data_IF_809091818393
#
_entry.id   IF_809091818393
#
_cell.length_a   1.000
_cell.length_b   1.000
_cell.length_c   1.000
_cell.angle_alpha   90.00
_cell.angle_beta   90.00
_cell.angle_gamma   90.00
#
_symmetry.space_group_name_H-M   'P 1'
#
loop_
_entity.id
_entity.type
_entity.pdbx_description
1 polymer ?
#
# COMPACT_ATOMS: atom_id res chain seq x y z
N UNK A 1 -4.70 -15.35 0.39
CA UNK A 1 -3.66 -14.91 0.36
C UNK A 1 -2.75 -14.99 1.66
N UNK A 2 -3.53 -13.88 2.36
CA UNK A 2 -2.62 -14.23 3.58
C UNK A 2 -2.82 -15.13 4.90
N UNK A 3 -4.02 -15.97 3.97
CA UNK A 3 -3.88 -17.70 5.21
C UNK A 3 -3.57 -18.45 4.90
N UNK A 4 -2.43 -18.66 3.37
CA UNK A 4 -1.70 -18.98 3.12
C UNK A 4 -0.38 -18.90 3.91
N UNK A 5 0.02 -17.87 4.18
CA UNK A 5 0.82 -17.10 4.56
C UNK A 5 0.96 -16.82 6.20
N UNK A 6 -0.04 -18.17 7.12
CA UNK A 6 0.46 -17.73 8.80
C UNK A 6 -0.40 -16.35 9.25
N UNK A 7 -1.30 -16.17 8.32
CA UNK A 7 -2.70 -15.32 8.80
C UNK A 7 -3.88 -16.00 8.61
N UNK A 8 -4.73 -16.00 10.12
CA UNK A 8 -6.00 -16.58 9.70
C UNK A 8 -6.96 -14.93 9.05
N UNK A 9 -7.48 -15.15 8.03
CA UNK A 9 -8.81 -14.32 7.90
C UNK A 9 -10.04 -13.96 8.53
N UNK A 10 -10.75 -13.45 9.10
CA UNK A 10 -12.03 -13.52 9.74
C UNK A 10 -12.32 -11.98 8.69
N UNK A 11 -14.03 -12.17 8.89
CA UNK A 11 -14.56 -10.94 8.06
C UNK A 11 -16.23 -10.81 8.61
N UNK A 12 -16.12 -9.18 9.27
CA UNK A 12 -17.24 -8.66 9.77
C UNK A 12 -18.08 -7.53 9.07
N UNK A 13 -19.37 -8.10 9.69
CA UNK A 13 -20.22 -7.21 8.92
C UNK A 13 -20.38 -6.20 10.31
N UNK A 14 -19.96 -4.99 10.39
CA UNK A 14 -20.06 -3.56 11.43
C UNK A 14 -21.12 -3.13 11.22
N UNK A 15 -22.22 -2.94 11.36
CA UNK A 15 -23.39 -2.01 11.55
C UNK A 15 -23.34 -1.40 12.72
N UNK A 16 -23.78 0.33 12.71
CA UNK A 16 -23.79 1.27 13.52
C UNK A 16 -25.03 1.43 13.70
N UNK A 17 -25.59 1.99 14.70
CA UNK A 17 -27.00 2.31 15.41
C UNK A 17 -27.81 3.27 14.14
N UNK A 18 -27.06 4.10 13.90
CA UNK A 18 -27.75 5.05 12.76
C UNK A 18 -27.84 4.03 11.39
N UNK A 19 -27.54 3.09 11.08
CA UNK A 19 -27.99 2.37 9.84
C UNK A 19 -26.86 2.47 8.59
N UNK A 20 -25.72 2.64 9.39
CA UNK A 20 -24.28 2.69 8.75
C UNK A 20 -23.93 0.98 8.60
N UNK A 21 -23.33 0.39 7.46
CA UNK A 21 -22.75 -1.14 7.55
C UNK A 21 -21.79 -1.19 6.29
N UNK A 22 -20.39 -1.69 6.97
CA UNK A 22 -19.56 -2.18 6.30
C UNK A 22 -18.51 -3.45 7.00
N UNK A 23 -18.20 -3.96 5.99
CA UNK A 23 -17.46 -5.37 5.99
C UNK A 23 -15.78 -4.99 6.21
N UNK A 24 -15.65 -5.38 7.59
CA UNK A 24 -13.83 -5.52 7.60
C UNK A 24 -13.54 -6.92 7.42
N UNK A 25 -12.05 -6.81 6.86
CA UNK A 25 -11.17 -7.65 7.18
C UNK A 25 -10.22 -8.07 8.68
N UNK A 26 -10.51 -9.16 9.02
CA UNK A 26 -9.53 -8.98 10.35
C UNK A 26 -8.32 -9.78 10.04
N UNK A 27 -7.36 -9.33 10.31
CA UNK A 27 -5.87 -10.75 9.79
C UNK A 27 -5.54 -10.79 10.92
N UNK A 28 -5.97 -12.41 12.11
CA UNK A 28 -4.85 -12.79 12.94
C UNK A 28 -3.98 -13.58 12.70
N UNK A 29 -2.82 -12.97 13.53
CA UNK A 29 -1.57 -13.90 13.34
C UNK A 29 -1.11 -14.47 14.80
N UNK A 30 -0.91 -15.36 14.88
CA UNK A 30 -0.35 -16.61 16.17
C UNK A 30 1.55 -16.40 16.35
N UNK A 31 1.85 -16.46 17.26
CA UNK A 31 3.16 -16.67 17.23
C UNK A 31 3.52 -17.06 19.03
N UNK A 32 4.39 -17.56 18.99
CA UNK A 32 5.46 -17.60 20.18
C UNK A 32 3.67 -18.48 20.90
N UNK A 33 3.05 -20.14 20.03
CA UNK A 33 2.59 -20.99 20.00
C UNK A 33 1.22 -20.15 20.75
N UNK A 34 0.70 -19.33 21.75
CA UNK A 34 0.26 -18.89 22.76
C UNK A 34 -0.17 -17.73 21.96
N UNK A 35 0.10 -16.26 21.83
CA UNK A 35 -0.25 -15.06 21.77
C UNK A 35 -0.04 -14.92 20.11
N UNK A 36 -1.08 -14.02 19.97
CA UNK A 36 -1.46 -13.29 18.50
C UNK A 36 -1.47 -12.06 18.46
N UNK A 37 -2.13 -11.52 17.23
CA UNK A 37 -2.36 -9.89 17.00
C UNK A 37 -3.11 -9.80 16.02
N UNK A 38 -4.08 -8.97 16.06
CA UNK A 38 -5.36 -8.92 15.00
C UNK A 38 -4.85 -7.53 14.62
N UNK A 39 -4.91 -7.66 12.84
CA UNK A 39 -4.34 -6.59 12.31
C UNK A 39 -5.77 -6.36 11.29
N UNK A 40 -5.57 -5.23 10.78
CA UNK A 40 -7.39 -4.32 10.10
C UNK A 40 -6.21 -3.31 8.71
N UNK A 41 -6.18 -4.25 8.05
CA UNK A 41 -5.63 -3.21 6.65
C UNK A 41 -7.09 -2.39 6.16
N UNK A 42 -6.42 -1.29 6.14
CA UNK A 42 -6.97 0.45 5.16
C UNK A 42 -8.47 -0.43 6.35
N UNK A 43 -8.46 1.06 7.47
CA UNK A 43 -9.39 0.65 8.51
C UNK A 43 -10.51 2.11 7.92
N UNK A 44 -11.72 1.46 7.50
CA UNK A 44 -12.36 2.88 7.32
C UNK A 44 -12.47 4.11 7.97
N UNK A 45 -12.22 5.39 7.86
CA UNK A 45 -12.81 6.39 8.59
C UNK A 45 -14.38 7.00 8.37
N UNK A 46 -14.63 6.59 9.43
CA UNK A 46 -16.07 7.46 10.03
C UNK A 46 -15.95 8.14 10.38
N UNK A 47 -16.34 9.66 10.30
CA UNK A 47 -16.88 10.30 10.97
C UNK A 47 -17.97 10.52 10.69
N UNK A 48 -18.65 10.48 12.19
CA UNK A 48 -20.36 11.55 12.59
C UNK A 48 -19.68 12.45 11.89
N UNK A 49 -20.64 12.90 10.99
CA UNK A 49 -20.86 13.88 9.91
C UNK A 49 -22.01 14.15 10.64
N UNK A 50 -22.67 15.56 11.06
CA UNK A 50 -24.00 16.00 11.21
C UNK A 50 -25.43 15.54 9.90
N UNK A 51 -25.98 14.97 11.03
CA UNK A 51 -27.43 15.12 10.84
C UNK A 51 -27.71 14.72 8.61
N UNK A 52 -28.65 13.99 9.14
CA UNK A 52 -29.85 13.36 8.63
C UNK A 52 -30.31 13.82 7.48
N UNK A 53 -29.73 12.92 6.83
CA UNK A 53 -31.14 11.99 5.49
C UNK A 53 -30.50 10.61 5.46
N UNK A 54 -32.08 9.93 5.50
CA UNK A 54 -31.92 8.51 5.11
C UNK A 54 -31.36 8.55 3.75
N UNK A 55 -30.62 7.37 3.23
CA UNK A 55 -30.10 7.23 1.59
C UNK A 55 -28.20 7.45 1.95
N UNK A 56 -27.76 7.10 2.84
CA UNK A 56 -26.53 7.41 2.36
C UNK A 56 -25.78 6.13 2.09
N UNK A 57 -25.38 6.33 0.63
CA UNK A 57 -24.07 5.23 -0.09
C UNK A 57 -23.07 5.93 1.33
N UNK A 58 -22.13 4.51 1.93
CA UNK A 58 -21.00 4.44 1.70
C UNK A 58 -19.86 5.27 0.86
N UNK A 59 -19.74 6.31 1.05
CA UNK A 59 -18.56 6.75 0.13
C UNK A 59 -17.70 7.11 1.12
N UNK A 60 -16.52 6.45 0.28
CA UNK A 60 -15.57 6.77 1.61
C UNK A 60 -14.91 8.12 1.47
N UNK A 61 -15.44 8.44 3.03
CA UNK A 61 -15.32 9.76 3.43
C UNK A 61 -14.02 9.87 3.28
N UNK A 62 -13.23 10.52 2.43
CA UNK A 62 -12.11 11.70 2.14
C UNK A 62 -12.47 12.82 3.21
N UNK A 63 -11.98 12.88 3.74
CA UNK A 63 -11.97 14.31 4.30
C UNK A 63 -11.92 15.34 3.57
N UNK A 64 -12.71 15.75 3.05
CA UNK A 64 -12.96 16.87 1.70
C UNK A 64 -12.16 18.28 2.79
N UNK A 65 -11.09 18.15 2.42
CA UNK A 65 -10.10 19.91 2.53
C UNK A 65 -11.02 20.06 1.58
N UNK A 66 -11.46 21.11 2.27
CA UNK A 66 -11.75 22.78 1.51
C UNK A 66 -10.91 22.72 0.19
N UNK A 67 -11.25 22.74 -1.44
CA UNK A 67 -10.33 22.38 -2.28
C UNK A 67 -9.33 24.04 -2.31
N UNK A 68 -9.44 24.58 -1.07
CA UNK A 68 -8.56 25.77 -0.44
C UNK A 68 -7.01 25.25 -1.01
N UNK A 69 -5.92 25.97 -2.13
CA UNK A 69 -4.53 25.37 -1.63
C UNK A 69 -3.71 25.17 -0.34
N UNK A 70 -4.60 25.39 0.69
CA UNK A 70 -3.71 25.40 1.64
C UNK A 70 -4.61 24.15 2.41
N UNK A 71 -4.11 22.83 2.19
CA UNK A 71 -4.73 21.81 3.05
C UNK A 71 -5.46 22.16 3.69
N UNK A 72 -6.83 21.30 3.91
CA UNK A 72 -7.84 21.30 4.80
C UNK A 72 -7.82 21.30 5.80
N UNK A 73 -8.42 22.14 6.79
CA UNK A 73 -8.40 22.15 8.18
C UNK A 73 -8.89 20.90 9.04
N UNK A 74 -7.90 19.99 9.05
CA UNK A 74 -8.65 18.70 10.15
C UNK A 74 -8.99 19.09 11.81
N UNK A 75 -10.57 19.36 11.94
CA UNK A 75 -10.85 19.58 13.21
C UNK A 75 -10.42 18.92 14.30
N UNK A 76 -9.96 19.26 15.66
CA UNK A 76 -9.87 18.47 16.44
C UNK A 76 -10.47 17.33 17.08
N UNK A 77 -11.61 17.42 16.45
CA UNK A 77 -13.32 16.73 16.86
C UNK A 77 -12.74 15.96 15.84
N UNK A 78 -12.43 15.85 14.72
CA UNK A 78 -12.15 14.27 13.95
C UNK A 78 -11.48 13.62 14.57
N UNK A 79 -10.45 13.93 15.02
CA UNK A 79 -9.22 12.85 15.77
C UNK A 79 -9.77 12.35 17.20
N UNK A 80 -10.59 13.22 17.85
CA UNK A 80 -11.30 12.55 18.77
C UNK A 80 -12.72 11.36 18.70
N UNK A 81 -13.26 11.95 17.39
CA UNK A 81 -14.31 11.19 16.93
C UNK A 81 -13.68 9.55 16.50
N UNK A 82 -12.88 10.02 15.58
CA UNK A 82 -11.93 8.88 15.39
C UNK A 82 -11.23 7.97 16.18
N UNK A 83 -10.48 8.25 17.04
CA UNK A 83 -10.28 7.78 18.62
C UNK A 83 -11.08 6.70 19.77
N UNK A 84 -11.94 7.34 19.47
CA UNK A 84 -13.31 6.40 20.24
C UNK A 84 -14.17 5.97 19.18
N UNK A 85 -14.38 6.14 17.41
CA UNK A 85 -14.10 4.82 17.26
C UNK A 85 -13.50 3.89 16.92
N UNK A 86 -12.42 4.08 17.02
CA UNK A 86 -11.12 2.59 17.00
C UNK A 86 -11.52 2.18 18.16
N UNK A 87 -11.95 2.56 19.47
CA UNK A 87 -11.69 2.28 20.72
C UNK A 87 -13.13 1.20 21.09
N UNK A 88 -14.21 1.75 20.90
CA UNK A 88 -15.42 1.51 20.88
C UNK A 88 -15.67 -0.20 19.81
N UNK A 89 -14.63 0.20 18.69
CA UNK A 89 -14.81 -0.88 17.24
C UNK A 89 -13.65 -1.98 18.39
N UNK A 90 -12.76 -1.97 19.04
CA UNK A 90 -12.10 -2.38 19.63
C UNK A 90 -12.69 -3.37 20.86
N UNK A 91 -13.63 -2.92 21.10
CA UNK A 91 -13.88 -3.60 22.51
C UNK A 91 -14.80 -4.48 21.80
N UNK A 92 -15.83 -3.89 21.40
CA UNK A 92 -16.91 -4.77 20.54
C UNK A 92 -15.99 -6.15 19.45
N UNK A 93 -14.81 -5.92 19.28
CA UNK A 93 -14.50 -6.93 18.56
C UNK A 93 -13.44 -8.02 19.15
N UNK A 94 -12.94 -7.31 20.72
CA UNK A 94 -12.40 -8.24 21.35
C UNK A 94 -12.91 -9.52 21.84
N UNK A 95 -14.02 -9.65 21.77
CA UNK A 95 -14.81 -11.10 22.38
C UNK A 95 -14.85 -12.02 21.00
N UNK A 96 -14.54 -12.09 19.88
CA UNK A 96 -14.23 -12.70 18.67
C UNK A 96 -12.90 -13.22 18.42
N UNK A 97 -11.63 -12.14 19.00
CA UNK A 97 -10.79 -12.61 18.74
C UNK A 97 -9.62 -13.63 19.55
N UNK A 98 -8.55 -14.15 19.33
CA UNK A 98 -8.51 -15.31 20.17
C UNK A 98 -7.88 -15.00 21.71
N UNK A 99 -7.67 -15.39 22.66
CA UNK A 99 -7.90 -15.20 24.30
C UNK A 99 -6.41 -14.32 24.54
N UNK A 100 -5.51 -14.78 23.90
CA UNK A 100 -4.00 -13.68 24.40
C UNK A 100 -3.66 -13.40 22.71
N UNK A 101 -4.84 -12.85 22.45
CA UNK A 101 -4.67 -11.70 21.26
C UNK A 101 -3.71 -10.25 22.08
N UNK A 102 -2.71 -9.88 21.67
CA UNK A 102 -2.24 -9.20 22.23
C UNK A 102 -2.50 -7.23 22.36
N UNK A 103 -3.09 -7.10 20.86
CA UNK A 103 -3.27 -6.15 20.46
C UNK A 103 -4.51 -6.00 18.53
N UNK A 104 -5.25 -5.18 18.53
CA UNK A 104 -5.75 -4.83 17.71
C UNK A 104 -4.62 -3.57 16.91
N UNK A 105 -4.46 -4.21 15.94
CA UNK A 105 -3.62 -2.86 14.85
C UNK A 105 -4.05 -2.84 13.58
N UNK A 106 -4.14 -1.36 13.59
CA UNK A 106 -5.11 -0.55 12.23
C UNK A 106 -3.91 -0.04 11.67
N UNK A 107 -3.90 0.03 10.26
CA UNK A 107 -3.97 1.41 9.27
C UNK A 107 -4.86 2.08 8.57
N UNK A 108 -4.75 3.56 9.00
CA UNK A 108 -5.76 3.82 8.54
C UNK A 108 -5.65 4.60 6.94
N UNK A 109 -7.06 4.77 6.91
CA UNK A 109 -7.41 5.11 5.22
C UNK A 109 -7.52 6.45 4.89
N UNK A 110 -7.32 6.84 5.86
CA UNK A 110 -7.60 8.78 6.26
C UNK A 110 -6.35 8.95 5.49
N UNK A 111 -6.82 9.86 4.27
CA UNK A 111 -5.67 10.98 3.49
C UNK A 111 -5.10 12.27 3.60
N UNK A 112 -4.06 12.65 3.58
CA UNK A 112 -3.74 13.93 4.52
C UNK A 112 -3.25 14.41 3.04
N UNK A 113 -2.83 15.76 2.60
CA UNK A 113 -2.57 16.44 0.99
C UNK A 113 -1.22 16.68 2.07
N UNK A 114 -0.64 16.69 3.31
CA UNK A 114 0.12 17.48 3.86
C UNK A 114 1.16 16.51 5.24
N UNK A 115 2.30 16.58 5.05
CA UNK A 115 3.11 16.54 6.24
C UNK A 115 2.28 17.12 7.55
N UNK A 116 2.05 17.99 7.61
CA UNK A 116 1.63 19.04 8.49
C UNK A 116 0.39 18.45 9.26
N UNK A 117 -0.26 18.29 8.35
CA UNK A 117 -2.13 18.39 8.66
C UNK A 117 -2.57 17.15 8.85
N UNK A 118 -1.16 15.63 8.64
CA UNK A 118 -0.94 14.71 8.99
C UNK A 118 -0.73 14.31 10.57
N UNK A 119 0.13 15.22 10.82
CA UNK A 119 0.96 15.31 11.82
C UNK A 119 0.45 16.04 13.55
N UNK A 120 -0.74 16.90 13.14
CA UNK A 120 -1.41 17.63 13.60
C UNK A 120 -2.69 16.87 13.80
N UNK A 121 -3.12 16.21 13.20
CA UNK A 121 -3.83 14.73 13.28
C UNK A 121 -3.50 13.88 14.52
N UNK A 122 -2.25 13.33 14.17
CA UNK A 122 -1.86 12.04 14.67
C UNK A 122 -1.02 12.79 16.05
N UNK A 123 -1.31 14.01 16.62
CA UNK A 123 -1.03 14.83 17.60
C UNK A 123 -2.26 14.94 18.54
N UNK A 124 -3.58 15.46 17.68
CA UNK A 124 -4.64 15.56 18.43
C UNK A 124 -5.55 14.28 18.86
N UNK A 125 -5.02 13.26 18.18
CA UNK A 125 -5.67 11.64 18.27
C UNK A 125 -4.64 11.21 19.67
N UNK A 126 -3.93 11.87 19.71
CA UNK A 126 -2.72 11.03 20.96
C UNK A 126 -3.54 11.98 22.21
N UNK A 127 -3.70 13.23 21.75
CA UNK A 127 -4.15 13.89 23.25
C UNK A 127 -5.55 13.80 23.74
N UNK A 128 -6.89 13.38 22.23
CA UNK A 128 -7.94 13.06 22.85
C UNK A 128 -7.63 11.47 23.25
N UNK A 129 -7.06 10.55 23.16
CA UNK A 129 -7.01 9.11 23.74
C UNK A 129 -6.31 9.38 24.80
N UNK A 130 -5.26 10.13 25.15
CA UNK A 130 -5.63 10.47 26.71
C UNK A 130 -6.05 11.30 27.43
N UNK A 131 -6.75 11.91 26.78
CA UNK A 131 -7.56 12.73 27.98
C UNK A 131 -8.61 11.84 28.76
N UNK A 132 -9.47 11.17 27.53
CA UNK A 132 -10.37 10.44 27.31
C UNK A 132 -10.32 8.89 28.01
N UNK A 133 -8.66 8.89 28.32
CA UNK A 133 -8.26 7.22 28.73
C UNK A 133 -8.53 5.91 27.76
N UNK A 134 -8.58 6.52 26.36
CA UNK A 134 -9.32 5.45 25.22
C UNK A 134 -7.27 4.38 25.23
N UNK A 135 -7.44 3.20 25.03
CA UNK A 135 -6.18 2.83 24.91
C UNK A 135 -5.32 3.24 23.39
N UNK A 136 -5.68 4.03 22.97
CA UNK A 136 -4.78 3.77 21.26
C UNK A 136 -3.32 4.34 21.82
N UNK A 137 -2.99 4.01 20.89
CA UNK A 137 -1.02 3.75 20.59
C UNK A 137 -0.44 4.19 19.13
N UNK A 138 0.20 5.40 19.22
CA UNK A 138 0.92 5.32 17.30
C UNK A 138 2.14 4.44 17.52
N UNK A 139 1.98 2.87 17.02
CA UNK A 139 3.31 2.48 16.66
C UNK A 139 4.67 3.21 16.17
N UNK A 140 5.46 2.40 16.52
CA UNK A 140 7.15 3.32 15.97
C UNK A 140 7.32 2.64 14.42
N UNK A 141 6.59 1.90 14.10
CA UNK A 141 6.77 1.03 12.71
C UNK A 141 5.28 0.49 12.25
N UNK A 142 5.16 1.10 10.92
CA UNK A 142 3.97 0.93 10.17
C UNK A 142 3.84 0.01 9.23
N UNK A 143 3.21 -0.99 9.34
CA UNK A 143 3.03 -2.35 8.57
C UNK A 143 2.95 -2.05 6.76
N UNK A 144 2.22 -1.06 6.71
CA UNK A 144 2.10 -0.81 5.23
C UNK A 144 2.43 0.42 5.25
N UNK A 145 3.07 0.88 3.87
CA UNK A 145 3.77 1.96 4.16
C UNK A 145 2.71 3.72 4.36
N UNK A 146 2.78 4.66 5.10
CA UNK A 146 2.17 5.94 4.99
C UNK A 146 1.83 7.06 4.03
N UNK A 147 3.13 6.75 3.37
CA UNK A 147 3.15 8.09 2.22
C UNK A 147 3.30 7.15 0.40
N UNK A 148 2.33 7.80 -0.14
CA UNK A 148 2.16 7.15 -1.05
C UNK A 148 1.45 8.52 -2.35
N UNK A 149 1.63 8.42 -3.78
CA UNK A 149 1.11 9.12 -4.52
C UNK A 149 -0.08 8.34 -5.57
N UNK A 150 -1.26 9.63 -5.47
CA UNK A 150 -2.33 8.88 -6.33
C UNK A 150 -2.40 9.22 -7.26
N UNK A 151 -2.55 8.68 -8.79
CA UNK A 151 -3.79 9.39 -10.22
C UNK A 151 -4.71 8.74 -10.14
N UNK A 152 -5.27 9.87 -10.52
CA UNK A 152 -6.52 9.66 -10.77
C UNK A 152 -7.11 9.74 -12.49
N UNK A 153 -7.29 8.20 -12.36
CA UNK A 153 -7.58 7.51 -13.30
C UNK A 153 -9.13 8.06 -14.66
N UNK A 154 -9.41 9.02 -13.27
CA UNK A 154 -10.58 9.43 -14.47
C UNK A 154 -10.18 10.58 -15.81
N UNK A 155 -9.35 11.11 -15.76
CA UNK A 155 -8.75 11.57 -16.67
C UNK A 155 -8.05 11.20 -17.67
N UNK A 156 -8.59 11.48 -18.84
CA UNK A 156 -7.92 11.27 -20.00
C UNK A 156 -6.30 11.12 -19.96
N UNK A 157 -6.00 10.05 -21.13
CA UNK A 157 -4.08 9.77 -21.48
C UNK A 157 -3.68 11.08 -21.97
N UNK A 158 -4.49 12.20 -22.41
CA UNK A 158 -3.73 13.26 -22.61
C UNK A 158 -3.36 14.43 -21.02
N UNK A 159 -4.45 14.36 -20.69
CA UNK A 159 -4.30 14.86 -19.22
C UNK A 159 -3.64 14.06 -18.07
N UNK A 160 -3.07 13.04 -17.55
CA UNK A 160 -2.19 12.27 -17.35
C UNK A 160 -0.80 12.56 -17.77
N UNK A 161 -0.53 12.58 -19.15
CA UNK A 161 0.34 13.17 -19.41
C UNK A 161 0.96 14.09 -19.38
N UNK A 162 0.31 14.82 -19.41
CA UNK A 162 0.26 16.61 -19.10
C UNK A 162 1.05 16.86 -17.84
N UNK A 163 0.00 16.44 -17.04
CA UNK A 163 0.24 16.24 -15.24
C UNK A 163 1.82 16.07 -14.91
N UNK A 164 2.05 14.96 -15.77
CA UNK A 164 3.89 14.27 -15.85
C UNK A 164 4.38 15.34 -15.71
N UNK A 165 5.71 15.61 -15.08
CA UNK A 165 7.35 16.34 -15.22
C UNK A 165 7.47 16.21 -16.82
N UNK A 166 8.22 16.92 -17.28
CA UNK A 166 8.44 17.07 -18.81
C UNK A 166 9.42 16.04 -19.05
N UNK A 167 10.56 15.96 -18.63
CA UNK A 167 11.63 14.84 -17.89
C UNK A 167 10.82 13.18 -18.16
N UNK A 168 10.19 13.23 -17.68
CA UNK A 168 8.65 11.71 -17.59
C UNK A 168 8.14 11.87 -19.08
N UNK A 169 7.31 12.42 -19.56
CA UNK A 169 6.92 12.41 -20.79
C UNK A 169 8.26 12.21 -21.79
N UNK A 170 9.42 13.14 -21.34
CA UNK A 170 10.32 12.55 -22.61
C UNK A 170 11.09 10.83 -22.34
N UNK A 171 11.43 10.58 -21.19
CA UNK A 171 11.92 9.52 -21.04
C UNK A 171 10.61 8.68 -21.59
N UNK A 172 9.50 8.47 -21.06
CA UNK A 172 8.67 7.54 -22.09
C UNK A 172 8.96 7.64 -23.73
N UNK A 173 8.71 8.59 -24.41
CA UNK A 173 8.95 8.80 -25.63
C UNK A 173 10.27 8.37 -26.06
N UNK A 174 11.23 8.18 -25.37
CA UNK A 174 12.53 8.44 -25.52
C UNK A 174 12.86 6.31 -25.75
N UNK A 175 12.33 5.64 -24.72
CA UNK A 175 11.78 4.39 -24.47
C UNK A 175 11.32 3.78 -25.68
N UNK A 176 10.52 4.59 -26.27
CA UNK A 176 9.48 3.78 -27.41
C UNK A 176 10.56 4.34 -28.57
N UNK A 177 10.61 5.33 -28.98
CA UNK A 177 11.65 5.38 -29.94
C UNK A 177 13.08 4.93 -29.60
N UNK A 178 13.87 4.22 -28.69
CA UNK A 178 14.49 3.16 -28.60
C UNK A 178 14.26 1.69 -28.91
N UNK A 179 12.90 1.53 -28.71
CA UNK A 179 12.82 0.28 -29.14
C UNK A 179 12.53 -0.74 -27.94
N UNK A 180 12.21 0.01 -26.88
CA UNK A 180 11.65 -0.77 -25.43
C UNK A 180 10.50 -1.40 -26.06
N UNK A 181 10.25 -2.31 -25.33
CA UNK A 181 8.59 -2.90 -25.53
C UNK A 181 8.03 -3.39 -24.08
N UNK A 182 7.46 -2.86 -23.70
CA UNK A 182 6.77 -4.06 -22.90
C UNK A 182 5.29 -4.73 -23.03
N UNK A 183 5.67 -5.96 -21.74
CA UNK A 183 4.70 -7.25 -22.78
C UNK A 183 3.84 -6.89 -20.90
N UNK A 184 2.48 -7.60 -20.96
CA UNK A 184 1.80 -7.54 -19.74
C UNK A 184 1.17 -9.10 -19.58
N UNK A 185 1.58 -9.84 -18.58
CA UNK A 185 1.36 -10.81 -18.24
C UNK A 185 0.51 -10.99 -17.40
N UNK A 186 -0.97 -11.48 -17.41
CA UNK A 186 -2.01 -11.63 -16.99
C UNK A 186 -2.56 -12.60 -15.85
N UNK A 187 -2.93 -12.53 -14.34
CA UNK A 187 -2.72 -14.00 -13.73
C UNK A 187 -4.41 -14.55 -14.34
N UNK A 188 -5.12 -13.70 -15.24
CA UNK A 188 -6.26 -14.21 -16.11
C UNK A 188 -6.69 -13.60 -17.07
N UNK A 189 -7.05 -13.74 -17.79
CA UNK A 189 -7.98 -12.84 -18.94
C UNK A 189 -9.42 -13.73 -19.41
N UNK A 190 -10.48 -12.49 -19.79
CA UNK A 190 -11.52 -12.59 -19.93
C UNK A 190 -11.83 -13.21 -21.03
N UNK A 191 -10.92 -13.46 -21.84
CA UNK A 191 -11.30 -14.54 -22.97
C UNK A 191 -10.97 -16.22 -22.64
N UNK A 192 -12.12 -17.23 -23.05
CA UNK A 192 -11.68 -18.43 -22.53
C UNK A 192 -10.62 -19.42 -22.92
N UNK A 193 -9.41 -18.85 -23.10
CA UNK A 193 -8.27 -19.32 -23.65
C UNK A 193 -7.15 -19.65 -22.72
N UNK A 194 -7.92 -20.54 -21.65
CA UNK A 194 -6.75 -20.66 -20.46
C UNK A 194 -5.69 -21.27 -20.42
N UNK A 195 -5.24 -21.54 -21.85
CA UNK A 195 -4.32 -22.88 -21.89
C UNK A 195 -2.96 -22.47 -22.45
N UNK A 196 -2.70 -20.71 -22.41
CA UNK A 196 -1.38 -20.48 -23.23
C UNK A 196 -0.65 -19.60 -22.03
N UNK A 197 -1.63 -19.16 -21.08
CA UNK A 197 -1.30 -18.59 -19.96
C UNK A 197 -0.05 -19.25 -18.80
N UNK A 198 0.01 -20.32 -18.31
CA UNK A 198 0.41 -20.72 -17.29
C UNK A 198 2.39 -21.02 -17.72
N UNK A 199 2.47 -21.35 -19.32
CA UNK A 199 4.09 -21.07 -19.02
C UNK A 199 4.55 -20.16 -18.84
N UNK A 200 3.90 -19.03 -20.14
CA UNK A 200 4.50 -17.40 -20.05
C UNK A 200 3.96 -17.14 -18.71
N UNK A 201 3.23 -17.11 -17.97
CA UNK A 201 2.90 -16.59 -16.61
C UNK A 201 3.51 -16.87 -15.58
N UNK A 202 4.12 -18.08 -15.05
CA UNK A 202 5.57 -19.06 -14.75
C UNK A 202 6.93 -18.06 -15.01
N UNK A 203 7.02 -17.73 -16.48
CA UNK A 203 8.66 -17.70 -16.97
C UNK A 203 8.75 -15.92 -16.37
N UNK A 204 7.41 -15.38 -16.77
CA UNK A 204 6.91 -13.95 -16.30
C UNK A 204 7.35 -13.63 -15.04
N UNK A 205 6.92 -14.57 -13.80
CA UNK A 205 7.46 -14.44 -12.33
C UNK A 205 9.25 -14.56 -12.60
N UNK A 206 9.52 -15.65 -13.32
CA UNK A 206 11.01 -16.08 -12.84
C UNK A 206 12.11 -14.66 -13.49
N UNK A 207 11.44 -14.34 -14.60
CA UNK A 207 12.02 -13.06 -15.12
C UNK A 207 12.04 -11.37 -13.62
N UNK A 208 10.78 -11.39 -13.46
CA UNK A 208 10.88 -10.69 -12.34
C UNK A 208 11.38 -10.48 -11.46
N UNK A 209 11.68 -12.39 -10.76
CA UNK A 209 12.05 -12.39 -9.55
C UNK A 209 13.80 -12.06 -9.77
N UNK A 210 14.26 -12.48 -10.82
CA UNK A 210 15.71 -12.34 -11.33
C UNK A 210 16.15 -11.02 -11.54
N UNK A 211 15.46 -10.09 -11.77
CA UNK A 211 15.43 -8.45 -11.65
C UNK A 211 15.49 -7.78 -10.35
N UNK A 212 14.07 -8.52 -9.58
CA UNK A 212 14.28 -8.03 -8.18
C UNK A 212 15.05 -8.39 -7.28
N UNK A 213 15.94 -9.53 -7.24
CA UNK A 213 16.83 -10.64 -7.02
C UNK A 213 18.35 -9.05 -6.80
N UNK A 214 18.51 -8.80 -8.22
CA UNK A 214 19.41 -7.73 -8.61
C UNK A 214 19.34 -6.12 -8.09
N UNK A 215 17.93 -5.82 -8.31
CA UNK A 215 17.55 -4.71 -7.18
C UNK A 215 17.56 -5.04 -5.95
N UNK A 216 16.77 -5.89 -5.44
CA UNK A 216 17.58 -6.21 -3.57
C UNK A 216 18.59 -5.91 -3.50
N UNK A 217 19.68 -6.76 -4.49
CA UNK A 217 21.20 -6.56 -3.80
C UNK A 217 21.85 -4.96 -4.18
N UNK A 218 21.55 -4.24 -5.23
CA UNK A 218 21.53 -2.52 -5.19
C UNK A 218 21.42 -2.34 -4.10
N UNK A 219 20.07 -1.98 -4.07
CA UNK A 219 19.30 -0.99 -2.91
C UNK A 219 19.43 -1.63 -1.60
N UNK A 220 19.97 -2.85 -1.00
CA UNK A 220 19.69 -3.04 0.00
C UNK A 220 18.66 -3.44 0.83
N UNK A 221 17.91 -3.86 -0.08
CA UNK A 221 16.61 -4.30 0.63
C UNK A 221 15.89 -5.92 0.73
N UNK A 222 15.39 -5.75 1.44
CA UNK A 222 15.04 -7.59 1.85
C UNK A 222 13.96 -7.60 1.00
N UNK A 223 13.48 -9.14 0.06
CA UNK A 223 12.79 -9.58 -0.61
C UNK A 223 12.27 -11.05 0.14
N UNK A 224 10.79 -10.94 -0.13
CA UNK A 224 10.10 -12.44 -0.53
C UNK A 224 10.57 -13.76 -1.19
N UNK A 225 10.95 -14.89 -0.57
CA UNK A 225 10.63 -15.74 -1.60
C UNK A 225 9.62 -15.76 -2.55
N UNK A 226 10.44 -16.41 -4.00
CA UNK A 226 9.78 -16.19 -5.46
C UNK A 226 8.34 -16.97 -5.34
N UNK A 227 8.45 -18.03 -4.48
CA UNK A 227 7.07 -19.08 -3.73
C UNK A 227 5.70 -17.37 -3.52
N UNK A 228 6.25 -16.57 -2.57
CA UNK A 228 5.32 -15.88 -2.45
C UNK A 228 4.13 -14.96 -3.35
N UNK A 229 5.33 -14.81 -4.42
CA UNK A 229 4.88 -14.03 -5.61
C UNK A 229 3.76 -15.00 -6.59
N UNK A 230 4.41 -16.48 -6.36
CA UNK A 230 3.58 -17.33 -7.40
C UNK A 230 2.39 -17.45 -6.84
N UNK A 231 2.14 -17.48 -5.59
CA UNK A 231 1.36 -17.59 -4.26
C UNK A 231 0.08 -16.70 -5.05
N UNK A 232 0.60 -15.53 -4.68
CA UNK A 232 -0.31 -14.22 -5.33
C UNK A 232 -0.80 -14.26 -6.39
N UNK A 233 0.29 -14.45 -7.19
CA UNK A 233 -0.09 -14.56 -8.84
C UNK A 233 -1.48 -15.80 -9.31
N UNK A 234 -1.71 -17.26 -8.63
CA UNK A 234 -1.74 -18.50 -8.32
C UNK A 234 -3.59 -17.80 -7.66
N UNK A 235 -3.77 -17.07 -6.60
CA UNK A 235 -4.70 -16.83 -6.31
C UNK A 235 -5.71 -15.68 -7.06
N UNK A 236 -4.86 -15.04 -7.57
CA UNK A 236 -5.25 -14.05 -8.99
C UNK A 236 -6.11 -14.78 -9.45
N UNK A 237 -5.39 -16.01 -10.28
CA UNK A 237 -5.65 -16.86 -11.45
C UNK A 237 -7.16 -17.88 -10.93
N UNK A 238 -7.36 -18.32 -9.71
CA UNK A 238 -8.14 -19.18 -9.44
C UNK A 238 -9.73 -18.15 -9.07
N UNK A 239 -9.70 -16.44 -8.73
CA UNK A 239 -10.52 -16.39 -8.07
C UNK A 239 -10.99 -15.33 -8.86
N UNK A 240 -12.32 -15.62 -9.44
CA UNK A 240 -12.83 -14.36 -10.56
C UNK A 240 -13.14 -12.75 -10.10
N UNK A 241 -13.86 -13.22 -9.12
CA UNK A 241 -14.09 -11.68 -7.64
C UNK A 241 -12.30 -11.45 -7.18
N UNK A 242 -11.60 -11.80 -7.22
CA UNK A 242 -9.65 -11.26 -6.59
C UNK A 242 -9.11 -10.42 -7.72
N UNK A 243 -8.63 -9.37 -7.15
CA UNK A 243 -7.93 -8.55 -7.79
C UNK A 243 -7.21 -8.83 -9.08
N UNK A 244 -7.00 -8.61 -10.26
CA UNK A 244 -6.03 -8.86 -11.17
C UNK A 244 -4.83 -8.35 -10.99
N UNK A 245 -3.72 -9.65 -11.16
CA UNK A 245 -2.69 -9.62 -10.36
C UNK A 245 -1.98 -9.77 -12.08
N UNK A 246 -1.15 -8.49 -12.68
CA UNK A 246 -0.14 -8.50 -13.66
C UNK A 246 0.91 -8.13 -13.70
N UNK A 247 2.09 -8.82 -14.01
CA UNK A 247 3.58 -8.68 -14.49
C UNK A 247 4.14 -8.23 -15.54
N UNK A 248 4.69 -7.11 -15.28
CA UNK A 248 4.92 -6.13 -16.97
C UNK A 248 6.37 -6.23 -16.95
N UNK A 249 6.96 -6.51 -18.07
CA UNK A 249 8.22 -6.42 -18.76
C UNK A 249 8.27 -6.24 -19.61
N UNK A 250 9.61 -4.68 -19.39
CA UNK A 250 10.07 -4.40 -20.28
C UNK A 250 11.12 -4.60 -21.00
N UNK A 251 11.86 -5.08 -21.91
CA UNK A 251 12.67 -5.73 -22.79
C UNK A 251 13.05 -5.17 -23.77
N UNK A 252 14.01 -4.63 -24.45
CA UNK A 252 15.19 -4.51 -25.69
C UNK A 252 16.14 -5.41 -25.83
N UNK A 253 16.07 -5.71 -27.40
CA UNK A 253 17.08 -6.73 -28.14
C UNK A 253 16.85 -7.88 -27.22
N UNK A 254 15.73 -8.28 -26.62
CA UNK A 254 16.25 -9.83 -26.10
C UNK A 254 16.45 -9.82 -24.71
N UNK A 255 17.08 -8.70 -24.26
CA UNK A 255 17.50 -8.61 -22.51
C UNK A 255 16.00 -7.99 -22.25
N UNK A 256 15.80 -8.40 -20.98
CA UNK A 256 14.50 -7.76 -19.86
C UNK A 256 15.39 -6.70 -18.89
N UNK A 257 14.72 -5.50 -18.96
CA UNK A 257 15.77 -4.28 -18.43
C UNK A 257 14.51 -4.23 -17.37
N UNK A 258 13.76 -4.59 -16.95
CA UNK A 258 13.00 -3.66 -15.75
C UNK A 258 11.26 -4.61 -15.29
N UNK A 259 11.06 -5.00 -14.65
CA UNK A 259 9.61 -5.38 -14.22
C UNK A 259 9.18 -4.84 -13.26
N UNK A 260 7.60 -5.03 -13.35
CA UNK A 260 6.76 -4.40 -12.02
C UNK A 260 5.25 -5.38 -11.81
N UNK A 261 4.98 -5.39 -10.60
CA UNK A 261 3.59 -6.50 -10.69
C UNK A 261 3.02 -5.74 -9.82
N UNK A 262 1.53 -5.32 -10.39
CA UNK A 262 0.44 -4.47 -10.23
C UNK A 262 -0.80 -5.34 -9.81
N UNK A 263 -1.41 -5.04 -9.03
CA UNK A 263 -2.64 -5.21 -8.84
C UNK A 263 -3.76 -4.60 -9.10
N UNK A 264 -5.10 -4.76 -10.16
CA UNK A 264 -6.00 -4.42 -10.54
C UNK A 264 -7.59 -4.70 -9.83
N UNK A 265 -8.28 -3.40 -8.99
CA UNK A 265 -9.76 -3.49 -8.70
C UNK A 265 -10.17 -2.83 -9.58
N UNK A 266 -11.91 -2.02 -9.64
CA UNK A 266 -12.50 -1.66 -9.52
C UNK A 266 -11.86 0.07 -9.46
N UNK A 267 -11.91 -0.14 -7.90
CA UNK A 267 -11.67 1.28 -7.03
C UNK A 267 -10.60 1.43 -7.02
N UNK A 268 -9.60 0.63 -7.09
CA UNK A 268 -8.23 1.39 -7.16
C UNK A 268 -6.89 -0.08 -7.98
N UNK A 269 -6.05 0.85 -8.67
CA UNK A 269 -4.90 -0.39 -9.17
C UNK A 269 -3.63 0.59 -8.74
N UNK A 270 -3.28 -0.69 -7.92
CA UNK A 270 -1.25 -0.79 -7.18
C UNK A 270 -0.18 -0.81 -7.70
N UNK A 271 0.66 -0.41 -7.93
CA UNK A 271 2.04 -0.23 -8.12
C UNK A 271 2.61 -1.19 -6.92
N UNK A 272 2.80 -2.29 -6.98
CA UNK A 272 2.92 -3.82 -5.42
C UNK A 272 4.13 -3.63 -5.36
N UNK A 273 5.24 -3.86 -6.88
CA UNK A 273 6.55 -4.37 -6.85
C UNK A 273 7.60 -3.67 -7.80
N UNK A 274 8.27 -3.25 -7.88
CA UNK A 274 9.55 -2.68 -8.71
C UNK A 274 10.76 -3.28 -8.96
N UNK A 275 11.24 -4.04 -10.39
CA UNK A 275 12.76 -4.70 -10.49
C UNK A 275 13.04 -3.53 -11.53
N UNK A 276 14.76 -3.71 -11.61
CA UNK A 276 14.83 -3.06 -12.78
C UNK A 276 16.38 -3.81 -12.89
N UNK A 277 16.94 -3.96 -13.85
CA UNK A 277 18.56 -4.25 -14.51
C UNK A 277 19.02 -3.05 -14.15
N UNK A 278 20.56 -3.23 -14.13
CA UNK A 278 21.86 -2.20 -13.91
C UNK A 278 22.38 -1.80 -15.13
N UNK A 279 21.72 -2.82 -16.43
CA UNK A 279 22.47 -2.24 -17.64
C UNK A 279 21.05 -1.63 -18.95
N UNK A 280 21.57 -0.77 -19.74
CA UNK A 280 21.12 -0.04 -20.62
C UNK A 280 19.96 0.64 -19.93
N UNK A 281 20.39 1.36 -18.48
CA UNK A 281 19.45 2.52 -18.06
C UNK A 281 18.86 3.16 -18.63
N UNK A 282 19.68 3.73 -19.35
CA UNK A 282 20.03 5.28 -20.40
C UNK A 282 18.75 4.99 -21.32
N UNK A 283 18.47 3.86 -21.59
CA UNK A 283 17.11 3.77 -22.26
C UNK A 283 15.40 3.61 -21.82
N UNK A 284 15.71 4.20 -20.39
CA UNK A 284 14.61 4.60 -19.70
C UNK A 284 13.39 3.45 -19.57
N UNK A 285 13.27 1.90 -19.67
CA UNK A 285 12.33 1.27 -19.61
C UNK A 285 11.22 1.44 -18.48
N UNK A 286 12.05 1.72 -17.03
CA UNK A 286 10.61 1.99 -16.04
C UNK A 286 9.81 2.92 -16.47
N UNK A 287 10.24 4.18 -17.02
CA UNK A 287 9.30 4.67 -17.36
C UNK A 287 7.70 4.09 -18.06
N UNK A 288 8.60 3.79 -19.43
CA UNK A 288 7.37 3.44 -20.85
C UNK A 288 6.33 2.23 -19.93
N UNK A 289 7.43 1.38 -18.76
CA UNK A 289 6.50 0.19 -18.00
C UNK A 289 5.80 0.97 -17.25
N UNK A 290 6.02 1.58 -16.75
CA UNK A 290 4.63 2.53 -15.60
C UNK A 290 3.23 3.18 -16.43
N UNK A 291 4.00 3.82 -17.45
CA UNK A 291 2.70 4.23 -18.49
C UNK A 291 2.19 3.41 -18.69
N UNK A 292 2.75 2.04 -19.55
CA UNK A 292 1.87 1.08 -19.78
C UNK A 292 0.66 0.09 -18.57
N UNK A 293 1.58 0.42 -17.39
CA UNK A 293 0.80 -0.20 -16.54
C UNK A 293 -0.48 1.03 -16.16
N UNK A 294 0.09 2.30 -16.38
CA UNK A 294 -1.26 3.19 -16.09
C UNK A 294 -2.19 2.98 -16.99
N UNK A 295 -2.11 2.78 -18.08
CA UNK A 295 -3.39 2.96 -19.43
C UNK A 295 -3.89 1.77 -19.13
N UNK A 296 -3.07 0.24 -18.57
CA UNK A 296 -4.00 -0.97 -18.89
C UNK A 296 -5.09 -0.57 -17.08
N UNK A 297 -4.32 -0.09 -16.22
CA UNK A 297 -5.43 0.00 -15.16
C UNK A 297 -6.40 1.13 -15.40
N UNK A 298 -6.10 2.17 -15.95
CA UNK A 298 -7.26 3.11 -16.75
C UNK A 298 -7.97 2.01 -17.26
N UNK A 299 -8.05 1.34 -18.29
CA UNK A 299 -8.57 0.56 -19.28
C UNK A 299 -9.48 -0.52 -18.67
N UNK A 300 -8.68 -1.08 -17.62
CA UNK A 300 -9.76 -1.90 -16.97
C UNK A 300 -10.67 -1.18 -16.10
N UNK A 301 -10.60 -0.30 -15.80
CA UNK A 301 -11.94 0.70 -15.59
C UNK A 301 -11.68 0.85 -13.63
N UNK A 302 -10.21 0.79 -13.35
CA UNK A 302 -9.87 1.21 -12.17
C UNK A 302 -10.16 3.05 -11.98
N UNK A 303 -10.80 3.64 -10.81
CA UNK A 303 -10.40 4.85 -10.76
C UNK A 303 -9.39 5.43 -10.30
N UNK A 304 -8.36 4.69 -9.60
CA UNK A 304 -7.40 5.39 -9.34
C UNK A 304 -6.10 4.33 -9.06
N UNK A 305 -4.75 5.01 -9.63
CA UNK A 305 -3.26 4.46 -9.53
C UNK A 305 -2.45 4.63 -8.43
N UNK A 306 -2.49 3.91 -7.72
CA UNK A 306 -1.62 3.95 -5.98
C UNK A 306 0.07 3.38 -6.51
N UNK A 307 0.73 4.37 -6.36
CA UNK A 307 2.30 4.07 -6.49
C UNK A 307 2.91 3.17 -5.36
N UNK A 308 2.02 3.29 -4.27
CA UNK A 308 2.44 2.45 -2.90
C UNK A 308 3.48 3.34 -2.86
N UNK A 309 4.41 2.62 -1.47
CA UNK A 309 5.40 2.70 -0.35
C UNK A 309 6.08 3.91 -1.25
N UNK A 310 6.05 5.61 -0.69
CA UNK A 310 7.45 5.85 -0.99
C UNK A 310 8.12 6.99 0.24
N UNK A 311 9.13 7.89 -0.03
CA UNK A 311 9.58 8.36 1.07
C UNK A 311 8.34 9.81 1.88
N UNK A 312 8.23 10.17 2.70
CA UNK A 312 7.44 11.23 3.09
C UNK A 312 7.81 12.07 2.15
N UNK A 313 9.01 12.68 1.88
CA UNK A 313 9.13 13.81 1.29
C UNK A 313 10.01 14.30 0.02
N UNK A 314 10.56 15.20 -0.14
CA UNK A 314 11.64 15.58 -1.34
C UNK A 314 12.99 15.72 -0.41
N UNK A 315 12.97 15.39 0.80
CA UNK A 315 14.61 15.30 1.17
C UNK A 315 15.49 14.56 0.26
N UNK A 316 16.53 15.58 -0.32
CA UNK A 316 17.65 15.20 -0.77
C UNK A 316 18.54 14.08 -0.23
N UNK A 317 18.56 14.12 0.87
CA UNK A 317 19.21 13.38 1.61
C UNK A 317 19.13 12.26 2.48
N UNK A 318 17.68 11.89 1.97
CA UNK A 318 17.07 10.59 2.26
C UNK A 318 17.61 9.27 0.98
N UNK A 319 17.95 7.93 1.72
CA UNK A 319 18.28 7.19 0.75
C UNK A 319 17.70 6.81 -0.34
N UNK A 320 16.71 7.42 -0.22
CA UNK A 320 15.38 6.88 -1.13
C UNK A 320 14.62 7.62 -2.21
N UNK A 321 15.54 9.48 -1.85
CA UNK A 321 15.08 10.32 -2.57
C UNK A 321 14.76 9.89 -4.08
N UNK A 322 15.77 8.91 -5.22
CA UNK A 322 15.44 8.90 -6.55
C UNK A 322 13.88 8.11 -6.51
N UNK A 323 13.60 7.56 -5.47
CA UNK A 323 11.87 6.55 -5.43
C UNK A 323 11.20 7.58 -5.58
N UNK A 324 11.11 8.38 -4.80
CA UNK A 324 10.38 9.82 -4.74
C UNK A 324 10.40 10.89 -5.74
N UNK A 325 11.28 11.21 -6.55
CA UNK A 325 11.45 11.84 -7.22
C UNK A 325 10.72 10.96 -8.85
N UNK A 326 11.01 9.57 -8.72
CA UNK A 326 10.34 8.78 -9.71
C UNK A 326 8.74 8.53 -9.76
N UNK A 327 8.27 8.23 -8.51
CA UNK A 327 6.57 8.16 -8.32
C UNK A 327 6.01 9.37 -8.97
N UNK A 328 6.07 10.20 -7.53
CA UNK A 328 5.60 11.89 -7.89
C UNK A 328 5.90 12.50 -9.24
N UNK A 329 6.66 12.27 -9.76
CA UNK A 329 7.47 12.98 -11.31
C UNK A 329 5.85 12.42 -12.20
N UNK A 330 5.06 11.30 -12.40
CA UNK A 330 4.29 10.81 -12.70
C UNK A 330 2.75 11.62 -12.61
N UNK A 331 2.66 12.47 -11.55
CA UNK A 331 1.77 13.74 -12.00
C UNK A 331 0.53 13.71 -11.12
N UNK A 332 1.13 12.26 -9.96
CA UNK A 332 -0.35 12.21 -9.27
C UNK A 332 -0.39 13.22 -7.89
N UNK A 333 -1.42 12.74 -7.18
CA UNK A 333 -1.52 13.88 -5.47
C UNK A 333 -1.09 13.14 -4.63
N UNK A 334 0.30 13.45 -3.93
CA UNK A 334 0.95 12.76 -2.67
C UNK A 334 -0.02 13.20 -1.57
N UNK A 335 -0.29 11.61 -0.86
CA UNK A 335 -1.19 11.21 0.17
C UNK A 335 -0.40 10.96 1.23
N UNK A 336 -0.10 11.33 2.27
CA UNK A 336 0.03 10.93 4.05
C UNK A 336 -0.84 10.49 4.86
N UNK A 337 -0.90 9.20 5.55
CA UNK A 337 -1.73 8.12 6.21
C UNK A 337 -1.07 8.20 7.80
N UNK A 338 -1.91 8.30 8.69
CA UNK A 338 -1.36 8.32 10.17
C UNK A 338 -0.61 6.94 10.04
N UNK A 339 -0.54 6.00 9.42
CA UNK A 339 0.30 4.90 9.70
C UNK A 339 -0.32 4.09 10.70
N UNK A 340 0.56 2.86 11.07
CA UNK A 340 -0.12 2.12 12.34
C UNK A 340 -1.13 2.32 13.49
N UNK A 341 -1.46 2.33 13.91
CA UNK A 341 -2.47 2.64 15.32
C UNK A 341 -2.71 1.08 16.08
N UNK A 342 -2.44 0.84 17.10
CA UNK A 342 -2.64 0.02 18.25
C UNK A 342 -3.62 -0.05 19.41
N UNK A 343 -4.39 -0.54 19.61
CA UNK A 343 -5.44 -1.18 21.43
C UNK A 343 -5.23 -2.52 21.20
N UNK A 344 -4.36 -2.05 22.76
CA UNK A 344 -3.91 -2.80 23.65
C UNK A 344 -4.73 -3.58 24.18
N UNK A 345 -4.93 -5.13 23.87
CA UNK A 345 -5.97 -5.84 24.53
C UNK A 345 -4.99 -6.82 26.05
N UNK A 346 -3.89 -6.46 26.15
CA UNK A 346 -3.44 -7.25 27.14
C UNK A 346 -2.07 -6.58 27.59
N UNK A 347 -2.11 -6.84 29.05
CA UNK A 347 -0.84 -6.00 30.09
C UNK A 347 0.59 -6.85 29.16
N UNK A 348 0.63 -7.38 28.46
CA UNK A 348 1.87 -7.69 27.60
C UNK A 348 2.26 -7.15 26.26
N UNK A 349 1.74 -6.45 26.06
CA UNK A 349 1.49 -5.32 24.76
C UNK A 349 2.43 -4.18 25.42
N UNK A 350 3.04 -3.82 26.45
CA UNK A 350 4.53 -3.00 26.47
C UNK A 350 5.75 -3.86 25.91
N UNK A 351 5.96 -4.61 26.42
CA UNK A 351 7.15 -6.00 26.46
C UNK A 351 6.95 -6.53 25.02
N UNK A 352 5.90 -6.34 24.12
CA UNK A 352 5.86 -6.89 22.99
C UNK A 352 5.91 -5.66 22.17
N UNK A 353 5.40 -4.09 22.08
CA UNK A 353 5.61 -2.97 21.31
C UNK A 353 7.07 -2.71 21.32
N UNK A 354 7.71 -2.95 22.85
CA UNK A 354 9.37 -2.96 22.84
C UNK A 354 10.06 -3.88 22.03
N UNK A 355 9.97 -4.94 22.14
CA UNK A 355 11.00 -6.50 21.40
C UNK A 355 10.39 -6.08 19.77
N UNK A 356 9.15 -5.81 19.14
CA UNK A 356 8.99 -5.23 18.19
C UNK A 356 9.92 -3.90 17.87
N UNK A 357 10.38 -3.23 18.52
CA UNK A 357 10.86 -2.00 18.37
C UNK A 357 12.69 -2.21 18.02
N UNK A 358 13.08 -3.21 19.26
CA UNK A 358 14.23 -3.75 18.95
C UNK A 358 14.27 -4.46 17.80
N UNK A 359 13.71 -5.21 17.42
CA UNK A 359 13.90 -5.80 16.42
C UNK A 359 13.91 -5.00 14.74
N UNK A 360 13.38 -4.34 15.07
CA UNK A 360 13.36 -3.36 13.86
C UNK A 360 14.51 -2.39 14.02
N UNK A 361 14.85 -1.62 15.10
CA UNK A 361 16.46 -1.41 15.12
C UNK A 361 17.47 -2.41 15.01
N UNK A 362 17.67 -3.15 15.38
CA UNK A 362 18.25 -4.66 15.14
C UNK A 362 18.54 -4.89 13.12
N UNK A 363 17.18 -5.04 12.60
CA UNK A 363 17.05 -5.40 11.33
C UNK A 363 18.09 -4.14 10.40
N UNK A 364 17.25 -2.70 10.98
CA UNK A 364 17.75 -1.55 10.40
C UNK A 364 18.66 -0.96 10.48
N UNK A 365 19.69 -1.36 11.17
CA UNK A 365 20.93 -0.93 11.56
C UNK A 365 21.67 -1.78 11.91
N UNK A 366 22.03 -2.45 12.94
CA UNK A 366 23.21 -3.48 13.25
C UNK A 366 23.01 -4.95 12.16
N UNK A 367 22.40 -5.34 11.46
CA UNK A 367 22.73 -6.27 10.37
C UNK A 367 23.02 -5.68 9.32
N UNK A 368 23.03 -4.35 8.83
CA UNK A 368 23.66 -3.86 7.57
C UNK A 368 24.78 -3.42 8.16
N UNK A 369 25.35 -2.42 9.73
CA UNK A 369 26.54 -3.00 10.07
C UNK A 369 27.43 -3.60 10.23
N UNK A 370 26.95 -5.26 10.45
CA UNK A 370 27.25 -6.04 10.64
C UNK A 370 28.09 -6.85 8.59
N UNK A 371 26.45 -6.31 8.07
CA UNK A 371 26.82 -7.09 6.92
C UNK A 371 28.16 -6.01 6.28
N UNK A 372 28.24 -5.14 6.80
CA UNK A 372 29.54 -3.88 5.71
C UNK A 372 30.84 -4.34 6.45
N UNK A 373 31.05 -5.03 7.67
CA UNK A 373 32.14 -5.30 7.88
C UNK A 373 32.60 -6.47 7.30
N UNK A 374 32.17 -7.47 6.76
CA UNK A 374 32.46 -8.30 6.21
C UNK A 374 33.07 -8.40 4.60
N UNK A 375 32.91 -7.31 4.18
CA UNK A 375 33.82 -6.76 3.42
C UNK A 375 34.79 -6.13 3.32
#
# INVERSE_FOLDING_TARGET
>A
FKSGHGWKSLFFDVRSEEGGAFTVSVLVRRFAKYFSIAYIPMMPSFFYGETGAAGGTLQNLSIKADETENGGVVRQEDAASYAQFLAEFSESLKGFLPKHTLCIRFDSSLDFYSIASRDFFVAELKQAAASEKLAIVKTKTDIQPPDTTLIDLTKSEDELLSAMRSKWRYNIRLAQKKGVVVRAYRARTDKADVRSLDFDASRALDIFYELYKTTANRDGIAIHAKKYYEDLFALSAAHKDAPLITVYIASHEGENLASIITLFSKSEAVYLYGASSNVKRNLMPAYLLQWTAICDAKSYGSAVYDFYGMPPSDDKNHPMYGLYLFKTGFGGRIVHRPGSLDFPLSPLYAPYALAESARAFYHKRIKKILAGRAL
#
